data_IF_698150201423
#
_entry.id   IF_698150201423
#
_cell.length_a   1.000
_cell.length_b   1.000
_cell.length_c   1.000
_cell.angle_alpha   90.00
_cell.angle_beta   90.00
_cell.angle_gamma   90.00
#
_symmetry.space_group_name_H-M   'P 1'
#
loop_
_entity.id
_entity.type
_entity.pdbx_description
1 polymer ?
#
# COMPACT_ATOMS: atom_id res chain seq x y z
N UNK A 1 24.81 9.61 22.26
CA UNK A 1 24.55 8.85 20.33
C UNK A 1 23.56 9.42 20.23
N UNK A 2 23.14 10.53 19.15
CA UNK A 2 22.28 10.78 18.44
C UNK A 2 21.33 10.13 17.80
N UNK A 3 20.34 9.39 18.07
CA UNK A 3 19.42 8.60 16.83
C UNK A 3 18.96 9.76 16.31
N UNK A 4 18.80 9.75 14.62
CA UNK A 4 18.54 10.69 13.83
C UNK A 4 17.78 9.81 13.10
N UNK A 5 16.30 9.86 13.68
CA UNK A 5 15.13 9.01 12.65
C UNK A 5 15.04 10.08 10.93
N UNK A 6 15.31 9.15 10.23
CA UNK A 6 14.74 9.73 8.57
C UNK A 6 13.75 9.26 8.41
N UNK A 7 12.94 9.90 8.32
CA UNK A 7 11.62 9.46 7.54
C UNK A 7 12.27 9.44 5.90
N UNK A 8 11.27 8.49 5.61
CA UNK A 8 11.30 8.08 3.98
C UNK A 8 11.00 9.57 3.33
N UNK A 9 11.70 10.47 2.84
CA UNK A 9 11.98 11.52 2.17
C UNK A 9 11.34 10.97 0.31
N UNK A 10 9.61 11.61 0.52
CA UNK A 10 9.38 11.45 -0.78
C UNK A 10 10.19 12.92 -1.63
N UNK A 11 10.59 12.89 -2.24
CA UNK A 11 11.30 13.44 -3.12
C UNK A 11 9.89 14.14 -4.02
N UNK A 12 9.76 15.31 -3.78
CA UNK A 12 9.21 16.55 -4.78
C UNK A 12 9.71 17.72 -4.78
N UNK A 13 10.73 18.08 -5.55
CA UNK A 13 10.98 19.49 -5.79
C UNK A 13 10.48 20.03 -7.01
N UNK A 14 9.35 20.96 -6.65
CA UNK A 14 8.82 22.47 -7.36
C UNK A 14 8.31 21.92 -8.80
N UNK A 15 7.08 22.15 -8.37
CA UNK A 15 6.15 23.81 -9.68
C UNK A 15 4.90 24.08 -8.60
N UNK A 16 5.46 25.15 -8.30
CA UNK A 16 4.29 26.38 -7.90
C UNK A 16 3.53 26.10 -8.95
N UNK A 17 2.37 25.67 -9.21
CA UNK A 17 1.41 26.43 -10.22
C UNK A 17 0.42 26.56 -9.49
N UNK A 18 0.21 27.86 -9.17
CA UNK A 18 -1.23 29.32 -8.08
C UNK A 18 -2.19 28.43 -8.66
N UNK A 19 -2.77 27.23 -8.26
CA UNK A 19 -4.29 26.52 -8.41
C UNK A 19 -5.19 27.64 -7.96
N UNK A 20 -6.10 28.56 -9.16
CA UNK A 20 -7.02 29.39 -8.40
C UNK A 20 -7.97 28.32 -8.06
N UNK A 21 -8.53 28.20 -6.76
CA UNK A 21 -9.79 27.67 -5.96
C UNK A 21 -10.45 27.95 -6.58
N UNK A 22 -11.58 27.09 -7.75
CA UNK A 22 -12.92 27.33 -7.33
C UNK A 22 -13.42 26.17 -6.13
N UNK A 23 -14.36 27.45 -5.27
CA UNK A 23 -14.88 26.89 -4.11
C UNK A 23 -16.42 25.83 -4.80
N UNK A 24 -16.08 24.91 -4.40
CA UNK A 24 -17.25 24.22 -4.86
C UNK A 24 -17.77 23.99 -3.59
N UNK A 25 -19.69 24.57 -3.43
CA UNK A 25 -20.03 24.71 -2.30
C UNK A 25 -20.35 23.35 -1.99
N UNK A 26 -20.33 23.07 -1.54
CA UNK A 26 -20.69 21.67 -0.43
C UNK A 26 -21.86 21.75 -0.01
N UNK A 27 -22.95 21.10 -0.01
CA UNK A 27 -24.06 21.18 0.57
C UNK A 27 -24.36 21.47 2.07
N UNK A 28 -24.78 22.29 2.86
CA UNK A 28 -24.74 22.23 4.11
C UNK A 28 -25.73 21.27 4.56
N UNK A 29 -25.03 19.99 5.30
CA UNK A 29 -25.72 19.32 6.00
C UNK A 29 -26.84 19.93 7.31
N UNK A 30 -27.89 19.54 6.39
CA UNK A 30 -29.04 20.13 7.16
C UNK A 30 -29.42 18.52 8.39
N UNK A 31 -29.69 19.22 9.31
CA UNK A 31 -30.24 18.42 10.96
C UNK A 31 -31.31 18.18 10.61
N UNK A 32 -31.83 17.21 9.80
CA UNK A 32 -33.22 16.52 9.88
C UNK A 32 -33.20 15.77 11.52
N UNK A 33 -33.41 16.38 12.57
CA UNK A 33 -34.44 15.39 13.75
C UNK A 33 -35.31 14.35 13.33
N UNK A 34 -35.53 13.44 14.14
CA UNK A 34 -36.61 13.08 14.38
C UNK A 34 -36.88 11.54 13.55
N UNK A 35 -35.66 10.04 13.36
CA UNK A 35 -36.07 9.09 13.57
C UNK A 35 -34.92 8.52 14.19
N UNK A 36 -35.09 7.80 15.41
CA UNK A 36 -34.00 7.02 16.53
C UNK A 36 -32.93 6.61 15.90
N UNK A 37 -32.24 7.35 15.20
CA UNK A 37 -31.20 6.48 13.96
C UNK A 37 -30.64 5.58 14.45
N UNK A 38 -30.71 4.38 13.23
CA UNK A 38 -30.39 3.13 12.90
C UNK A 38 -28.95 3.33 13.23
N UNK A 39 -28.02 2.63 13.83
CA UNK A 39 -26.85 2.50 14.11
C UNK A 39 -26.68 1.50 13.37
N UNK A 40 -25.77 1.66 12.91
CA UNK A 40 -24.69 0.87 11.67
C UNK A 40 -23.59 0.48 12.28
N UNK A 41 -22.98 0.97 12.54
CA UNK A 41 -21.72 0.80 13.31
C UNK A 41 -21.45 0.73 14.93
N UNK A 42 -20.36 -0.26 15.33
CA UNK A 42 -19.98 0.39 16.61
C UNK A 42 -18.73 1.43 16.36
N UNK A 43 -19.16 2.09 17.19
CA UNK A 43 -17.88 3.46 17.27
C UNK A 43 -16.55 3.51 17.98
N UNK A 44 -16.41 2.21 18.96
CA UNK A 44 -15.35 1.85 20.10
C UNK A 44 -14.07 2.66 19.50
N UNK A 45 -13.31 2.77 18.29
CA UNK A 45 -12.71 3.08 17.98
C UNK A 45 -12.51 4.24 16.97
N UNK A 46 -13.55 5.03 16.35
CA UNK A 46 -13.71 5.95 15.18
C UNK A 46 -13.44 7.16 16.44
N UNK A 47 -12.91 8.57 15.17
CA UNK A 47 -13.40 9.81 16.17
C UNK A 47 -14.68 9.81 15.59
N UNK A 48 -15.31 10.78 16.94
CA UNK A 48 -16.85 11.01 16.82
C UNK A 48 -17.50 11.38 15.64
N UNK A 49 -16.74 12.45 15.46
CA UNK A 49 -17.46 12.96 13.47
C UNK A 49 -16.95 11.96 12.56
N UNK A 50 -16.23 11.24 12.97
CA UNK A 50 -16.09 10.22 11.87
C UNK A 50 -17.53 9.29 11.48
N UNK A 51 -17.30 8.62 12.49
CA UNK A 51 -18.87 7.88 12.91
C UNK A 51 -20.02 8.30 12.85
N UNK A 52 -20.42 9.80 12.99
CA UNK A 52 -21.52 10.14 12.77
C UNK A 52 -21.47 10.57 11.01
N UNK A 53 -20.59 10.99 10.57
CA UNK A 53 -20.45 11.10 9.52
C UNK A 53 -20.92 9.62 8.27
N UNK A 54 -20.07 9.06 8.72
CA UNK A 54 -20.77 7.53 8.18
C UNK A 54 -21.85 7.22 8.24
N UNK A 55 -22.21 7.23 9.42
CA UNK A 55 -23.44 6.94 9.62
C UNK A 55 -24.75 7.63 9.13
N UNK A 56 -24.47 9.11 8.80
CA UNK A 56 -25.32 9.87 8.09
C UNK A 56 -25.32 9.37 6.65
N UNK A 57 -23.99 9.10 6.30
CA UNK A 57 -23.51 8.57 4.51
C UNK A 57 -24.74 7.14 4.34
N UNK A 58 -24.75 6.10 5.18
CA UNK A 58 -25.33 5.21 5.12
C UNK A 58 -26.70 5.16 5.31
N UNK A 59 -27.06 6.01 5.89
CA UNK A 59 -28.51 6.66 6.49
C UNK A 59 -29.01 7.24 4.75
N UNK A 60 -28.33 8.15 4.51
CA UNK A 60 -28.78 8.75 3.28
C UNK A 60 -29.14 8.09 2.06
N UNK A 61 -27.85 6.90 1.50
CA UNK A 61 -27.71 6.21 0.49
C UNK A 61 -28.14 5.09 0.49
N UNK A 62 -27.93 4.01 2.05
CA UNK A 62 -28.18 3.16 1.93
C UNK A 62 -29.83 2.57 1.71
N UNK A 63 -30.17 1.02 2.08
CA UNK A 63 -30.96 0.58 1.71
C UNK A 63 -32.77 1.39 2.28
N UNK A 64 -31.97 1.76 3.27
CA UNK A 64 -33.29 2.34 4.34
C UNK A 64 -33.49 3.46 3.75
N UNK A 65 -32.81 4.25 3.15
CA UNK A 65 -33.53 5.76 2.40
C UNK A 65 -34.43 5.45 1.49
N UNK A 66 -35.43 6.35 1.76
CA UNK A 66 -36.26 6.59 0.11
C UNK A 66 -35.49 6.80 -1.51
N UNK A 67 -34.45 7.32 -1.41
CA UNK A 67 -33.93 7.68 -2.31
C UNK A 67 -32.95 6.39 -3.08
N UNK A 68 -32.89 5.15 -2.63
CA UNK A 68 -32.49 4.37 -2.23
C UNK A 68 -32.95 3.15 -3.83
N UNK A 69 -31.78 2.89 -4.57
CA UNK A 69 -32.09 1.86 -5.68
C UNK A 69 -31.69 0.88 -6.09
N UNK A 70 -31.83 -0.65 -5.88
CA UNK A 70 -31.16 -1.66 -6.43
C UNK A 70 -30.63 -1.80 -7.97
N UNK A 71 -31.31 -0.84 -8.85
CA UNK A 71 -30.56 -0.93 -10.00
C UNK A 71 -29.42 0.07 -10.16
N UNK A 72 -29.66 0.88 -8.98
CA UNK A 72 -28.21 1.95 -9.17
C UNK A 72 -27.57 2.34 -7.81
N UNK A 73 -27.28 1.04 -7.13
CA UNK A 73 -26.43 0.78 -6.04
C UNK A 73 -25.47 2.03 -5.60
N UNK A 74 -25.66 2.43 -5.10
CA UNK A 74 -24.00 3.48 -4.35
C UNK A 74 -23.00 2.35 -4.40
N UNK A 75 -21.80 2.71 -4.32
CA UNK A 75 -20.53 2.19 -3.77
C UNK A 75 -19.36 3.31 -3.47
N UNK A 76 -18.60 2.68 -2.81
CA UNK A 76 -17.39 2.96 -2.27
C UNK A 76 -16.49 2.49 -2.34
N UNK A 77 -14.82 3.12 -2.21
CA UNK A 77 -13.89 2.81 -2.63
C UNK A 77 -12.63 2.81 -1.42
N UNK A 78 -11.95 2.16 -1.38
CA UNK A 78 -11.06 1.85 -0.24
C UNK A 78 -9.50 1.67 -0.81
N UNK A 79 -8.24 2.42 -0.60
CA UNK A 79 -7.02 1.81 -0.80
C UNK A 79 -7.02 0.79 0.14
N UNK A 80 -5.94 0.04 -0.11
CA UNK A 80 -5.48 -1.42 0.88
C UNK A 80 -3.95 -0.86 1.64
N UNK A 81 -3.02 -0.82 1.47
CA UNK A 81 -1.80 -1.06 2.03
C UNK A 81 -1.65 0.17 2.86
N UNK A 82 -1.58 0.43 3.97
CA UNK A 82 -2.02 1.20 5.71
C UNK A 82 -3.27 1.90 5.50
N UNK A 83 -4.39 1.78 4.74
CA UNK A 83 -5.64 2.62 4.35
C UNK A 83 -6.45 1.27 5.51
N UNK A 84 -6.88 -0.06 4.47
CA UNK A 84 -7.33 -0.83 5.02
C UNK A 84 -7.11 -1.94 5.92
N UNK A 85 -5.76 -1.73 6.00
CA UNK A 85 -4.46 -2.71 7.00
C UNK A 85 -3.72 -2.10 7.52
N UNK A 86 -2.68 -2.24 7.94
CA UNK A 86 -1.53 -1.18 8.91
C UNK A 86 -0.40 -2.22 7.76
N UNK A 87 0.47 -1.51 7.68
CA UNK A 87 1.42 -1.26 6.65
C UNK A 87 1.25 -2.25 4.98
N UNK A 88 2.39 -2.61 4.77
CA UNK A 88 1.73 -3.01 3.09
C UNK A 88 1.93 -4.16 3.31
N UNK A 89 1.13 -5.14 2.51
CA UNK A 89 1.35 -6.72 2.31
C UNK A 89 2.06 -7.16 0.85
N UNK A 90 2.62 -6.00 -0.21
CA UNK A 90 3.19 -6.23 -1.18
C UNK A 90 4.48 -6.16 -0.51
N UNK A 91 5.15 -5.24 0.18
CA UNK A 91 6.49 -5.10 0.35
C UNK A 91 7.02 -5.82 1.61
N UNK A 92 5.59 -6.64 2.29
CA UNK A 92 5.91 -7.89 2.79
C UNK A 92 6.17 -9.27 2.58
N UNK A 93 5.78 -9.07 1.53
CA UNK A 93 5.57 -10.45 0.52
C UNK A 93 6.86 -10.47 0.21
N UNK A 94 7.60 -9.01 -0.34
CA UNK A 94 8.93 -9.25 -1.15
C UNK A 94 9.80 -9.60 -0.05
N UNK A 95 9.84 -8.75 1.21
CA UNK A 95 10.59 -9.47 2.26
C UNK A 95 10.33 -11.23 2.66
N UNK A 96 9.30 -11.50 2.61
CA UNK A 96 9.11 -12.66 3.10
C UNK A 96 9.45 -14.08 1.89
N UNK A 97 9.23 -13.28 0.66
CA UNK A 97 9.92 -13.88 -0.99
C UNK A 97 11.33 -13.91 -0.89
N UNK A 98 12.59 -13.11 -0.38
CA UNK A 98 13.43 -12.94 -0.29
C UNK A 98 13.93 -14.11 0.85
N UNK A 99 13.09 -14.25 1.94
CA UNK A 99 13.67 -14.58 3.38
C UNK A 99 13.62 -16.57 2.91
N UNK A 100 12.75 -16.50 2.14
CA UNK A 100 12.22 -18.56 1.77
C UNK A 100 12.89 -18.13 0.54
N UNK A 101 13.19 -17.38 -0.57
CA UNK A 101 13.63 -17.81 -1.74
C UNK A 101 12.96 -18.20 -2.50
N UNK A 102 11.98 -17.51 -3.03
CA UNK A 102 10.38 -18.17 -2.84
C UNK A 102 10.61 -17.41 -4.48
N UNK A 103 11.24 -17.86 -5.23
CA UNK A 103 11.48 -17.38 -6.98
C UNK A 103 11.55 -18.39 -7.78
N UNK A 104 10.83 -18.43 -8.99
CA UNK A 104 10.94 -19.08 -10.07
C UNK A 104 11.02 -18.94 -11.22
N UNK A 105 12.75 -17.96 -11.11
CA UNK A 105 13.43 -17.41 -11.73
C UNK A 105 14.76 -18.19 -12.14
N UNK A 106 15.65 -17.85 -13.34
CA UNK A 106 16.57 -18.88 -13.10
C UNK A 106 17.53 -17.73 -13.12
N UNK A 107 19.32 -17.65 -13.12
CA UNK A 107 20.28 -16.73 -12.59
C UNK A 107 19.77 -15.35 -14.08
N UNK A 108 19.92 -15.45 -14.99
CA UNK A 108 19.84 -15.35 -16.13
C UNK A 108 18.77 -14.36 -16.09
N UNK A 109 17.37 -14.76 -15.88
CA UNK A 109 16.17 -14.36 -16.21
C UNK A 109 16.12 -13.24 -15.21
N UNK A 110 16.54 -13.62 -13.35
CA UNK A 110 16.53 -12.85 -12.18
C UNK A 110 17.23 -11.69 -12.50
N UNK A 111 18.49 -11.96 -12.94
CA UNK A 111 19.55 -10.37 -13.89
C UNK A 111 18.93 -9.77 -14.62
N UNK A 112 18.27 -10.46 -15.64
CA UNK A 112 17.20 -9.32 -16.02
C UNK A 112 16.34 -8.59 -15.05
N UNK A 113 15.34 -8.96 -14.74
CA UNK A 113 14.66 -8.68 -14.03
C UNK A 113 14.91 -7.87 -13.01
N UNK A 114 15.95 -7.56 -12.12
CA UNK A 114 16.67 -6.45 -11.21
C UNK A 114 17.22 -5.51 -12.13
N UNK A 115 16.95 -5.13 -13.31
CA UNK A 115 17.45 -4.10 -14.18
C UNK A 115 16.54 -3.55 -15.11
N UNK A 116 15.26 -4.32 -15.13
CA UNK A 116 14.14 -4.15 -15.83
C UNK A 116 13.61 -2.86 -15.54
N UNK A 117 13.57 -1.99 -16.77
CA UNK A 117 13.30 -0.65 -17.15
C UNK A 117 13.99 0.21 -15.44
N UNK A 118 14.99 0.24 -15.15
CA UNK A 118 15.62 1.24 -14.24
C UNK A 118 16.60 1.59 -14.65
N UNK A 119 16.86 3.18 -14.96
CA UNK A 119 17.90 3.82 -15.85
C UNK A 119 18.99 3.40 -14.96
N UNK A 120 20.33 3.19 -15.75
CA UNK A 120 21.69 3.37 -15.33
C UNK A 120 22.28 4.19 -14.31
N UNK A 121 23.26 4.03 -13.41
CA UNK A 121 23.69 4.96 -13.17
C UNK A 121 23.42 4.73 -11.62
N UNK A 122 23.70 6.39 -10.38
CA UNK A 122 23.86 5.99 -8.84
C UNK A 122 22.67 6.28 -9.01
N UNK A 123 22.45 5.82 -7.50
CA UNK A 123 20.69 6.09 -6.72
C UNK A 123 21.15 7.39 -6.34
N UNK A 124 19.60 8.10 -5.78
CA UNK A 124 19.54 9.23 -4.86
C UNK A 124 20.62 9.08 -3.84
N UNK A 125 21.13 10.60 -3.06
CA UNK A 125 22.29 10.69 -2.41
C UNK A 125 22.36 9.92 -0.93
N UNK A 126 21.25 9.50 -0.77
CA UNK A 126 21.15 9.28 0.29
C UNK A 126 21.38 7.60 0.63
N UNK A 127 21.10 6.53 -0.60
CA UNK A 127 21.60 5.45 -1.02
C UNK A 127 23.26 5.06 -1.00
N UNK A 128 23.80 5.48 -0.22
CA UNK A 128 25.17 5.01 0.44
C UNK A 128 25.81 3.38 0.81
N UNK A 129 26.61 2.91 0.78
CA UNK A 129 27.35 1.76 0.94
C UNK A 129 28.11 2.34 2.46
N UNK A 130 28.70 1.39 3.58
CA UNK A 130 29.41 1.76 4.38
C UNK A 130 30.03 2.93 4.55
N UNK A 131 30.99 2.64 3.20
CA UNK A 131 32.01 3.69 2.74
C UNK A 131 31.67 5.01 2.66
N UNK A 132 30.24 5.22 2.66
CA UNK A 132 29.69 6.62 1.89
C UNK A 132 30.00 6.68 1.11
N UNK A 133 30.19 5.62 -0.37
CA UNK A 133 30.03 6.37 -1.17
C UNK A 133 28.24 5.99 -1.93
N UNK A 134 27.99 6.49 -2.77
CA UNK A 134 26.54 6.11 -3.63
C UNK A 134 26.74 5.38 -4.23
N UNK A 135 25.87 3.83 -4.59
CA UNK A 135 25.62 2.97 -5.01
C UNK A 135 24.82 2.88 -6.25
N UNK A 136 25.48 2.38 -7.26
CA UNK A 136 25.32 2.56 -8.19
C UNK A 136 24.35 0.96 -8.97
N UNK A 137 23.54 0.83 -10.20
CA UNK A 137 22.49 -0.12 -10.79
C UNK A 137 23.66 -1.61 -10.45
N UNK A 138 24.30 -0.76 -11.49
CA UNK A 138 25.42 -1.68 -12.06
C UNK A 138 26.32 -2.80 -10.70
N UNK A 139 27.01 -1.93 -9.54
CA UNK A 139 27.75 -2.45 -8.77
C UNK A 139 27.08 -3.62 -7.92
N UNK A 140 25.72 -2.99 -7.10
CA UNK A 140 24.72 -3.94 -7.04
C UNK A 140 24.33 -4.73 -7.48
N UNK A 141 23.65 -5.08 -8.82
CA UNK A 141 23.09 -5.93 -9.53
C UNK A 141 24.08 -6.73 -10.07
N UNK A 142 25.16 -6.48 -10.09
CA UNK A 142 26.59 -7.67 -10.14
C UNK A 142 26.82 -8.43 -8.78
N UNK A 143 26.35 -7.67 -7.56
CA UNK A 143 26.41 -8.53 -6.47
C UNK A 143 25.76 -9.85 -6.23
N UNK A 144 24.59 -8.77 -6.85
CA UNK A 144 23.16 -9.56 -6.40
C UNK A 144 22.82 -10.41 -7.82
N UNK A 145 23.40 -10.90 -8.79
CA UNK A 145 23.81 -11.86 -9.63
C UNK A 145 24.91 -12.66 -9.01
N UNK A 146 25.93 -12.70 -8.69
CA UNK A 146 26.18 -13.77 -8.01
C UNK A 146 26.16 -14.09 -7.40
N UNK A 147 25.28 -13.82 -5.64
CA UNK A 147 24.68 -14.60 -4.77
C UNK A 147 23.52 -14.97 -5.00
N UNK A 148 22.78 -14.58 -6.16
CA UNK A 148 21.51 -15.33 -6.48
C UNK A 148 22.14 -16.52 -7.27
N UNK A 149 23.14 -16.71 -8.02
CA UNK A 149 23.84 -18.12 -8.60
C UNK A 149 24.10 -18.51 -8.05
N UNK A 150 24.80 -18.15 -7.05
CA UNK A 150 25.10 -19.24 -5.60
C UNK A 150 23.53 -20.25 -4.76
N UNK A 151 23.35 -19.17 -4.47
CA UNK A 151 21.51 -19.80 -4.00
C UNK A 151 21.00 -20.61 -4.44
N UNK A 152 20.78 -20.53 -6.04
CA UNK A 152 19.88 -21.05 -7.19
C UNK A 152 20.95 -22.65 -6.85
N UNK A 153 22.12 -22.76 -7.44
CA UNK A 153 23.01 -23.23 -7.44
C UNK A 153 23.14 -24.27 -6.01
N UNK A 154 23.16 -23.95 -4.90
CA UNK A 154 23.05 -24.59 -3.22
C UNK A 154 21.16 -24.75 -3.05
N UNK A 155 20.45 -24.56 -3.17
CA UNK A 155 19.02 -24.49 -2.59
C UNK A 155 18.21 -25.47 -2.91
N UNK A 156 17.39 -26.14 -2.21
CA UNK A 156 17.01 -27.64 -2.93
C UNK A 156 15.44 -27.04 -3.63
N UNK A 157 14.78 -25.50 -3.03
CA UNK A 157 13.73 -25.37 -3.57
C UNK A 157 13.68 -24.57 -5.03
N UNK A 158 15.32 -24.06 -5.56
CA UNK A 158 15.95 -24.31 -6.49
C UNK A 158 16.49 -25.51 -7.43
N UNK A 159 17.70 -25.45 -7.68
CA UNK A 159 18.37 -26.12 -8.73
C UNK A 159 19.25 -27.05 -7.25
N UNK A 160 19.34 -26.75 -6.06
CA UNK A 160 20.68 -27.19 -5.59
C UNK A 160 19.99 -28.21 -4.21
N UNK A 161 21.00 -28.90 -3.22
CA UNK A 161 20.16 -29.76 -2.50
C UNK A 161 20.11 -29.59 -0.74
N UNK A 162 20.18 -28.31 -0.78
CA UNK A 162 20.71 -27.60 0.59
C UNK A 162 19.43 -27.00 1.11
N UNK A 163 19.30 -27.18 2.30
CA UNK A 163 17.82 -26.93 3.11
C UNK A 163 17.79 -25.50 2.74
N UNK A 164 16.86 -24.72 3.52
CA UNK A 164 16.21 -23.17 3.74
C UNK A 164 17.49 -22.64 4.52
N UNK A 165 17.71 -23.11 6.24
CA UNK A 165 18.25 -23.19 7.44
C UNK A 165 19.60 -22.99 6.56
N UNK A 166 20.65 -24.22 5.64
CA UNK A 166 21.47 -23.88 5.53
C UNK A 166 22.40 -23.30 4.70
N UNK A 167 20.94 -22.92 3.55
CA UNK A 167 21.36 -21.66 2.54
C UNK A 167 21.34 -20.39 3.42
N UNK A 168 20.58 -20.38 4.16
CA UNK A 168 20.19 -19.01 5.06
C UNK A 168 21.22 -18.70 5.85
N UNK A 169 22.17 -19.44 6.69
CA UNK A 169 23.25 -18.97 7.21
C UNK A 169 24.39 -19.02 6.52
N UNK A 170 24.53 -18.85 5.13
CA UNK A 170 25.61 -18.13 4.36
C UNK A 170 25.81 -17.18 4.03
N UNK A 171 27.07 -16.33 3.87
CA UNK A 171 27.21 -14.89 3.93
C UNK A 171 26.80 -14.25 2.38
N UNK A 172 26.45 -15.11 1.33
CA UNK A 172 25.76 -14.91 0.40
C UNK A 172 24.06 -14.61 0.49
N UNK A 173 23.70 -15.11 1.35
CA UNK A 173 22.04 -14.90 1.27
C UNK A 173 22.01 -13.54 2.44
N UNK A 174 22.84 -13.50 3.08
CA UNK A 174 22.67 -12.52 4.45
C UNK A 174 23.03 -11.02 3.53
N UNK A 175 23.74 -11.33 2.13
CA UNK A 175 24.15 -10.25 1.37
C UNK A 175 23.31 -10.16 0.14
N UNK A 176 22.61 -11.10 -0.45
CA UNK A 176 21.64 -11.12 -1.17
C UNK A 176 20.51 -10.47 -0.78
N UNK A 177 20.14 -11.01 0.20
CA UNK A 177 19.21 -10.15 1.19
C UNK A 177 19.03 -8.70 1.76
N UNK A 178 20.26 -8.45 2.51
CA UNK A 178 20.36 -6.95 2.42
C UNK A 178 20.58 -5.96 0.92
N UNK A 179 21.25 -6.31 0.04
CA UNK A 179 21.26 -6.08 -1.01
C UNK A 179 20.13 -5.92 -2.45
N UNK A 180 19.34 -6.94 -1.92
CA UNK A 180 17.55 -6.96 -2.99
C UNK A 180 17.05 -6.02 -1.67
N UNK A 181 17.00 -6.10 -0.74
CA UNK A 181 15.90 -4.94 -0.28
C UNK A 181 16.22 -3.27 -0.55
N UNK A 182 17.78 -3.12 -0.22
CA UNK A 182 18.02 -2.31 -0.43
C UNK A 182 18.12 -1.67 -1.76
N UNK A 183 17.57 -2.23 -3.32
CA UNK A 183 17.65 -2.44 -4.40
C UNK A 183 16.18 -2.02 -4.52
N UNK A 184 15.47 -1.99 -4.06
CA UNK A 184 14.01 -2.62 -3.84
C UNK A 184 13.94 -0.77 -3.18
N UNK A 185 14.03 -0.41 -2.31
CA UNK A 185 13.99 0.57 -1.75
C UNK A 185 14.92 1.76 -2.80
N UNK A 186 15.95 1.88 -3.45
CA UNK A 186 16.49 2.75 -3.73
C UNK A 186 15.88 2.62 -5.77
N UNK A 187 15.78 2.35 -6.06
CA UNK A 187 14.50 1.86 -7.44
C UNK A 187 13.87 2.61 -6.95
N UNK A 188 12.83 2.55 -5.98
CA UNK A 188 11.46 3.69 -6.14
C UNK A 188 11.85 4.79 -5.69
N UNK A 189 12.67 5.03 -4.99
CA UNK A 189 12.80 6.42 -4.26
C UNK A 189 13.59 7.21 -5.34
N UNK A 190 14.25 6.62 -6.10
CA UNK A 190 15.51 7.46 -6.87
C UNK A 190 14.80 7.44 -8.05
N UNK A 191 13.93 6.73 -8.82
CA UNK A 191 13.26 6.62 -10.48
C UNK A 191 11.57 6.53 -10.28
N UNK A 192 11.20 6.88 -8.86
CA UNK A 192 10.10 7.16 -8.17
C UNK A 192 9.05 5.65 -8.56
N UNK A 193 7.71 5.81 -8.67
CA UNK A 193 6.29 4.67 -8.99
C UNK A 193 6.18 4.01 -9.77
N UNK A 194 6.57 4.89 -11.22
CA UNK A 194 6.22 4.55 -12.53
C UNK A 194 7.29 3.37 -13.03
N UNK A 195 8.56 3.69 -12.25
CA UNK A 195 9.76 2.30 -12.00
C UNK A 195 9.43 1.28 -10.88
N UNK A 196 9.41 1.36 -9.83
CA UNK A 196 9.72 1.06 -8.57
C UNK A 196 8.33 0.25 -8.17
N UNK A 197 7.15 0.54 -8.64
CA UNK A 197 5.67 -0.21 -8.68
C UNK A 197 5.66 -1.36 -9.31
N UNK A 198 5.78 -1.37 -10.92
CA UNK A 198 6.18 -2.39 -11.62
C UNK A 198 7.72 -3.48 -11.66
N UNK A 199 8.23 -2.79 -10.77
CA UNK A 199 9.64 -3.59 -11.08
C UNK A 199 9.48 -4.83 -9.66
N UNK A 200 9.00 -4.17 -8.36
CA UNK A 200 8.56 -5.31 -7.31
C UNK A 200 7.43 -6.62 -7.93
N UNK A 201 6.69 -5.97 -8.96
CA UNK A 201 5.69 -7.40 -8.98
C UNK A 201 6.60 -8.47 -9.97
N UNK A 202 7.49 -7.99 -11.10
CA UNK A 202 7.89 -8.75 -12.05
C UNK A 202 9.09 -10.03 -11.10
N UNK A 203 8.85 -9.99 -9.99
CA UNK A 203 10.04 -10.85 -9.17
C UNK A 203 8.30 -12.37 -9.45
N UNK A 204 6.92 -11.61 -10.04
CA UNK A 204 6.31 -12.84 -9.79
C UNK A 204 6.32 -13.56 -11.18
N UNK A 205 7.29 -13.33 -12.14
CA UNK A 205 7.26 -13.77 -13.67
C UNK A 205 7.51 -15.55 -13.17
N UNK A 206 6.68 -16.26 -13.93
CA UNK A 206 6.85 -17.90 -14.23
C UNK A 206 6.07 -18.39 -13.14
N UNK A 207 4.86 -17.82 -12.40
CA UNK A 207 4.43 -17.89 -11.56
C UNK A 207 2.81 -18.20 -11.88
N UNK A 208 2.45 -19.21 -11.48
CA UNK A 208 0.92 -19.44 -11.98
C UNK A 208 0.15 -18.36 -10.87
N UNK A 209 -1.24 -17.87 -11.14
CA UNK A 209 -2.11 -16.91 -9.84
C UNK A 209 -2.19 -17.87 -8.75
N UNK A 210 -2.39 -18.49 -8.66
CA UNK A 210 -2.41 -19.85 -7.69
C UNK A 210 -1.22 -19.95 -6.93
N UNK A 211 0.19 -20.08 -6.96
CA UNK A 211 1.04 -19.67 -6.85
C UNK A 211 1.27 -18.81 -6.12
N UNK A 212 1.10 -17.52 -6.75
CA UNK A 212 1.64 -16.17 -5.98
C UNK A 212 -0.03 -15.97 -4.87
N UNK A 213 -0.81 -16.17 -5.26
CA UNK A 213 -1.53 -16.86 -4.32
C UNK A 213 -1.70 -17.39 -3.12
N UNK A 214 -0.92 -18.35 -2.76
CA UNK A 214 -0.17 -19.41 -1.50
C UNK A 214 0.69 -18.61 -0.94
N UNK A 215 1.78 -18.34 -2.19
CA UNK A 215 2.86 -17.07 -1.70
C UNK A 215 1.67 -15.83 -0.34
N UNK A 216 1.45 -15.28 -1.20
CA UNK A 216 1.02 -13.86 -0.40
C UNK A 216 0.12 -14.61 0.52
N UNK A 217 -0.71 -15.48 0.93
CA UNK A 217 -1.39 -15.99 1.98
C UNK A 217 -0.06 -16.57 3.33
N UNK A 218 0.70 -17.29 2.51
CA UNK A 218 1.50 -17.65 3.51
C UNK A 218 2.61 -16.45 4.00
N UNK A 219 2.66 -15.62 3.55
CA UNK A 219 3.04 -14.06 3.92
C UNK A 219 2.64 -13.08 4.82
N UNK A 220 1.01 -13.66 4.55
CA UNK A 220 0.19 -12.52 5.04
C UNK A 220 -0.18 -13.38 6.57
N UNK A 221 -0.29 -14.33 6.67
CA UNK A 221 -0.33 -15.07 8.07
C UNK A 221 1.10 -15.27 8.90
N UNK A 222 2.41 -15.19 7.88
CA UNK A 222 3.70 -14.88 9.05
C UNK A 222 3.28 -13.69 9.19
N UNK A 223 3.13 -12.38 8.50
CA UNK A 223 3.41 -11.15 8.75
C UNK A 223 2.29 -10.82 10.29
N UNK A 224 0.97 -11.30 9.93
CA UNK A 224 0.10 -10.99 10.85
C UNK A 224 0.64 -11.48 12.38
N UNK A 225 1.34 -12.54 12.32
CA UNK A 225 1.62 -13.17 13.38
C UNK A 225 3.11 -12.19 14.13
N UNK A 226 3.65 -11.56 13.18
CA UNK A 226 4.97 -10.50 14.02
C UNK A 226 4.78 -9.56 14.77
N UNK A 227 5.71 -9.40 15.10
CA UNK A 227 5.82 -8.12 16.23
C UNK A 227 5.66 -6.80 14.80
N UNK A 228 5.67 -5.34 15.75
CA UNK A 228 5.66 -4.26 14.68
C UNK A 228 7.11 -3.61 15.48
N UNK A 229 8.01 -4.10 14.45
CA UNK A 229 9.62 -4.04 14.28
C UNK A 229 10.03 -3.74 12.98
N UNK A 230 11.27 -2.35 13.53
CA UNK A 230 12.25 -2.04 12.21
C UNK A 230 13.24 -2.80 12.70
N UNK A 231 13.59 -3.93 11.89
CA UNK A 231 14.80 -5.01 11.27
C UNK A 231 15.79 -4.13 10.64
N UNK A 232 17.29 -4.15 10.64
CA UNK A 232 17.97 -3.88 9.82
C UNK A 232 18.99 -4.81 9.64
N UNK A 233 19.09 -5.19 8.12
CA UNK A 233 19.84 -6.14 7.23
C UNK A 233 20.85 -5.55 7.16
N UNK A 234 22.22 -6.08 6.92
CA UNK A 234 23.83 -5.45 6.39
C UNK A 234 24.22 -6.67 6.00
N UNK A 235 25.28 -6.58 4.75
CA UNK A 235 25.84 -7.35 3.85
C UNK A 235 27.16 -7.45 5.05
N UNK A 236 27.46 -8.65 5.48
CA UNK A 236 28.90 -9.48 5.33
C UNK A 236 30.25 -8.64 5.13
N UNK A 237 31.17 -7.99 5.77
CA UNK A 237 32.37 -7.01 5.45
C UNK A 237 33.25 -8.37 4.91
N UNK A 238 32.87 -9.39 5.03
CA UNK A 238 33.59 -10.37 4.63
C UNK A 238 33.14 -10.79 2.86
N UNK A 239 32.33 -10.33 2.56
CA UNK A 239 31.78 -9.99 1.00
C UNK A 239 31.26 -8.37 0.77
N UNK A 240 32.40 -7.63 0.46
CA UNK A 240 31.16 -6.35 0.43
C UNK A 240 31.11 -5.86 -1.24
N UNK A 241 31.66 -7.31 -1.83
CA UNK A 241 31.13 -6.87 -3.45
C UNK A 241 31.39 -5.61 -4.25
N UNK A 242 31.09 -5.47 -5.37
CA UNK A 242 31.77 -4.36 -5.70
C UNK A 242 30.91 -2.87 -5.24
N UNK A 243 29.38 -2.95 -4.95
CA UNK A 243 28.34 -1.86 -4.31
C UNK A 243 28.99 -1.95 -2.75
N UNK A 244 30.00 -2.94 -2.25
CA UNK A 244 30.22 -2.48 -0.89
C UNK A 244 29.34 -3.19 -0.02
N UNK A 245 29.48 -2.73 1.56
CA UNK A 245 28.82 -3.11 2.37
C UNK A 245 27.72 -2.47 2.77
N UNK A 246 26.23 -2.97 2.58
CA UNK A 246 24.51 -2.29 2.17
C UNK A 246 23.98 -2.35 3.74
N UNK A 247 23.49 -1.16 4.50
CA UNK A 247 22.60 -1.31 5.53
C UNK A 247 21.42 -1.01 4.85
N UNK A 248 20.26 -2.08 5.01
CA UNK A 248 18.81 -1.66 4.68
C UNK A 248 18.07 -2.23 5.90
N UNK A 249 16.27 -1.67 5.96
CA UNK A 249 16.04 -1.78 7.31
C UNK A 249 14.32 -2.14 6.62
N UNK A 250 13.57 -2.74 7.20
CA UNK A 250 12.30 -3.17 6.89
C UNK A 250 11.41 -2.97 7.85
N UNK A 251 10.52 -2.83 8.41
CA UNK A 251 9.30 -2.50 9.16
C UNK A 251 8.27 -3.77 9.33
N UNK A 252 8.41 -4.78 10.21
CA UNK A 252 7.67 -5.78 9.78
C UNK A 252 6.74 -6.20 10.14
N UNK A 253 5.72 -6.90 10.30
CA UNK A 253 4.37 -7.12 10.58
C UNK A 253 3.33 -6.32 10.18
N UNK A 254 2.12 -6.91 9.68
CA UNK A 254 0.86 -6.51 9.64
C UNK A 254 -0.14 -6.65 10.43
N UNK A 255 -0.92 -5.29 10.76
CA UNK A 255 -2.63 -5.62 11.45
C UNK A 255 -3.80 -5.60 10.17
N UNK A 256 -4.33 -6.32 10.63
CA UNK A 256 -5.94 -6.42 9.83
C UNK A 256 -6.57 -4.93 11.13
N UNK A 257 -7.23 -3.79 10.01
CA UNK A 257 -7.88 -2.44 10.56
C UNK A 257 -9.23 -3.43 10.86
N UNK A 258 -9.95 -4.00 11.87
CA UNK A 258 -10.96 -4.31 12.30
C UNK A 258 -12.08 -3.26 11.74
N UNK A 259 -12.21 -2.07 12.06
CA UNK A 259 -12.77 -0.83 11.49
C UNK A 259 -13.15 -0.59 10.67
N UNK A 260 -12.10 -1.43 9.48
CA UNK A 260 -12.45 -0.74 8.03
C UNK A 260 -13.53 -2.41 7.61
N UNK A 261 -12.64 -3.35 7.84
CA UNK A 261 -13.22 -4.66 7.53
C UNK A 261 -14.46 -4.45 8.29
N UNK A 262 -15.47 -4.32 9.74
CA UNK A 262 -16.59 -3.67 9.96
C UNK A 262 -17.45 -2.61 9.07
N UNK A 263 -16.74 -1.73 8.46
CA UNK A 263 -17.01 -0.98 7.94
C UNK A 263 -17.63 -1.22 6.27
N UNK A 264 -17.20 -1.89 6.13
CA UNK A 264 -17.00 -2.71 4.47
C UNK A 264 -17.59 -3.74 4.62
N UNK A 265 -18.65 -3.98 5.57
CA UNK A 265 -19.49 -5.30 6.43
C UNK A 265 -20.57 -4.25 6.19
N UNK A 266 -20.81 -2.93 6.75
CA UNK A 266 -22.09 -2.24 6.97
C UNK A 266 -22.31 -1.78 5.75
N UNK A 267 -21.24 -1.03 5.52
CA UNK A 267 -21.38 -0.93 3.79
C UNK A 267 -22.29 -2.01 2.71
N UNK A 268 -21.63 -3.14 2.64
CA UNK A 268 -22.77 -4.38 2.09
C UNK A 268 -23.98 -4.49 2.40
N UNK A 269 -24.14 -4.55 3.98
CA UNK A 269 -25.15 -4.91 4.35
C UNK A 269 -26.51 -3.77 4.26
N UNK A 270 -25.99 -2.74 4.01
CA UNK A 270 -26.87 -1.51 3.40
C UNK A 270 -27.02 -1.48 2.17
N UNK A 271 -26.75 -2.12 1.39
CA UNK A 271 -26.71 -2.33 -0.44
C UNK A 271 -25.70 -1.26 -0.95
N UNK A 272 -24.21 -1.05 -0.23
CA UNK A 272 -23.44 -0.41 -1.45
C UNK A 272 -22.55 -1.69 -2.10
N UNK A 273 -22.27 -1.30 -2.90
CA UNK A 273 -21.18 -1.90 -3.85
C UNK A 273 -19.81 -1.54 -3.02
N UNK A 274 -18.81 -2.66 -2.49
CA UNK A 274 -17.50 -2.39 -1.77
C UNK A 274 -16.36 -2.61 -3.10
N UNK A 275 -15.61 -1.88 -3.40
CA UNK A 275 -14.47 -1.79 -4.18
C UNK A 275 -13.37 -1.22 -3.81
N UNK A 276 -11.83 -2.02 -4.26
CA UNK A 276 -10.66 -1.50 -3.28
C UNK A 276 -9.69 -1.02 -4.56
N UNK A 277 -9.34 -0.38 -4.67
CA UNK A 277 -8.42 0.70 -5.66
C UNK A 277 -7.07 0.31 -4.81
N UNK A 278 -5.94 -0.60 -5.33
CA UNK A 278 -4.60 -0.54 -4.69
C UNK A 278 -3.56 -0.35 -5.48
N UNK A 279 -2.65 -0.02 -5.27
CA UNK A 279 -1.17 0.47 -5.82
C UNK A 279 0.12 -1.50 -5.90
N UNK A 280 -0.61 -2.54 -5.28
CA UNK A 280 0.30 -3.75 -5.48
C UNK A 280 -0.89 -4.38 -6.57
N UNK A 281 -0.15 -5.17 -6.61
CA UNK A 281 -0.43 -6.50 -7.37
C UNK A 281 -2.05 -7.13 -7.01
N UNK A 282 -3.32 -6.51 -8.18
CA UNK A 282 -4.32 -7.33 -7.35
C UNK A 282 -4.22 -8.64 -6.86
N UNK A 283 -3.78 -9.47 -8.07
CA UNK A 283 -4.08 -10.87 -7.06
C UNK A 283 -3.06 -11.10 -5.77
N UNK A 284 -1.97 -10.46 -5.40
CA UNK A 284 -1.93 -10.38 -4.42
C UNK A 284 -2.67 -9.59 -3.04
N UNK A 285 -3.41 -8.16 -3.00
CA UNK A 285 -4.08 -7.62 -2.38
C UNK A 285 -5.61 -8.80 -2.55
N UNK A 286 -5.78 -9.72 -3.58
CA UNK A 286 -7.26 -10.50 -3.44
C UNK A 286 -6.98 -11.07 -2.34
N UNK A 287 -5.99 -11.84 -1.95
CA UNK A 287 -5.49 -13.01 -1.11
C UNK A 287 -6.82 -12.48 0.19
N UNK A 288 -5.80 -11.12 0.97
CA UNK A 288 -6.60 -10.54 1.99
C UNK A 288 -7.99 -10.50 1.90
N UNK A 289 -8.21 -9.57 1.02
CA UNK A 289 -9.19 -9.13 0.38
C UNK A 289 -10.73 -9.85 0.49
N UNK A 290 -10.44 -11.18 -0.25
CA UNK A 290 -11.48 -11.67 -0.22
C UNK A 290 -11.66 -13.18 0.28
N UNK A 291 -10.47 -13.51 1.24
CA UNK A 291 -10.32 -15.03 1.70
C UNK A 291 -11.17 -14.26 3.61
N UNK A 292 -12.37 -14.84 3.88
CA UNK A 292 -13.29 -15.10 4.85
C UNK A 292 -12.59 -14.70 6.27
N UNK A 293 -11.32 -15.57 6.02
CA UNK A 293 -10.35 -15.66 7.20
C UNK A 293 -9.62 -14.82 8.29
N UNK A 294 -9.79 -12.96 7.01
CA UNK A 294 -9.12 -11.93 7.48
C UNK A 294 -10.47 -10.98 7.66
N UNK A 295 -11.87 -11.75 7.52
CA UNK A 295 -12.92 -10.17 7.92
C UNK A 295 -13.15 -9.59 6.90
N UNK A 296 -12.63 -8.98 5.93
CA UNK A 296 -13.12 -7.84 4.63
C UNK A 296 -14.15 -8.40 3.85
N UNK A 297 -14.03 -10.12 3.13
CA UNK A 297 -15.00 -10.56 2.48
C UNK A 297 -15.50 -9.18 0.71
N UNK A 298 -14.09 -8.76 0.44
CA UNK A 298 -14.55 -8.26 -0.61
C UNK A 298 -14.65 -9.22 -1.54
N UNK A 299 -15.52 -8.86 -2.99
CA UNK A 299 -15.35 -9.69 -3.98
C UNK A 299 -14.48 -9.27 -4.58
N UNK A 300 -13.61 -10.97 -5.51
CA UNK A 300 -12.53 -10.62 -6.28
C UNK A 300 -12.16 -9.67 -7.52
N UNK A 301 -13.51 -9.57 -8.02
CA UNK A 301 -14.01 -8.71 -9.30
C UNK A 301 -14.13 -7.15 -8.32
N UNK A 302 -13.97 -6.96 -7.70
CA UNK A 302 -14.09 -6.09 -7.11
C UNK A 302 -12.68 -5.05 -6.77
N UNK A 303 -11.33 -6.15 -6.55
CA UNK A 303 -10.24 -6.08 -6.13
C UNK A 303 -9.87 -5.54 -6.85
N UNK A 304 -9.11 -4.18 -7.54
CA UNK A 304 -8.42 -3.31 -8.66
C UNK A 304 -7.06 -2.66 -8.29
N UNK A 305 -5.98 -3.55 -9.11
CA UNK A 305 -4.52 -3.29 -8.74
C UNK A 305 -3.48 -3.16 -9.81
N UNK A 306 -1.99 -3.37 -9.81
CA UNK A 306 -1.48 -3.51 -10.81
C UNK A 306 -1.55 -4.90 -11.26
N UNK A 307 -1.27 -4.67 -12.60
CA UNK A 307 -1.64 -5.82 -13.23
C UNK A 307 -0.35 -6.64 -13.81
N UNK A 308 -0.10 -7.54 -14.27
CA UNK A 308 0.84 -8.14 -15.76
C UNK A 308 0.13 -8.97 -16.46
N UNK A 309 0.86 -8.94 -17.55
CA UNK A 309 0.91 -9.93 -18.80
C UNK A 309 0.94 -11.09 -18.35
N UNK A 310 0.30 -11.83 -18.86
CA UNK A 310 -0.24 -13.40 -18.72
C UNK A 310 0.40 -13.96 -19.42
N UNK A 311 0.76 -15.59 -19.86
CA UNK A 311 0.95 -16.48 -20.37
C UNK A 311 -0.25 -17.70 -20.11
N UNK A 312 -1.31 -17.74 -20.07
CA UNK A 312 -2.17 -18.68 -19.78
C UNK A 312 -2.35 -18.52 -18.48
N UNK A 313 -2.13 -19.04 -16.94
CA UNK A 313 -2.53 -18.82 -15.50
C UNK A 313 -0.97 -18.65 -15.00
N UNK A 314 -0.20 -18.09 -15.78
CA UNK A 314 1.28 -18.00 -15.41
C UNK A 314 1.82 -16.35 -15.87
N UNK A 315 1.85 -15.49 -14.94
CA UNK A 315 2.84 -13.94 -14.77
C UNK A 315 3.51 -13.93 -15.81
N UNK A 316 3.74 -12.96 -16.62
CA UNK A 316 5.41 -12.73 -17.28
C UNK A 316 5.91 -11.45 -16.61
N UNK A 317 7.17 -11.50 -16.78
CA UNK A 317 7.79 -10.28 -16.29
C UNK A 317 7.47 -8.62 -17.06
N UNK A 318 6.33 -8.80 -17.42
CA UNK A 318 6.04 -7.84 -18.30
C UNK A 318 4.24 -6.75 -17.91
N UNK A 319 5.03 -5.48 -17.15
CA UNK A 319 3.53 -4.56 -16.90
C UNK A 319 1.98 -4.59 -18.01
N UNK A 320 1.05 -4.94 -17.68
CA UNK A 320 -0.01 -5.46 -18.42
C UNK A 320 -0.27 -3.96 -19.36
N UNK A 321 -0.58 -4.31 -20.92
CA UNK A 321 -0.18 -2.93 -21.52
C UNK A 321 -1.66 -1.90 -21.35
N UNK A 322 -1.47 -1.21 -21.63
CA UNK A 322 -2.67 -0.13 -21.78
C UNK A 322 -3.30 -0.01 -20.27
N UNK A 323 -2.73 -0.55 -19.31
CA UNK A 323 -3.31 -0.44 -17.65
C UNK A 323 -3.04 0.65 -16.96
N UNK A 324 -3.49 1.59 -16.32
CA UNK A 324 -3.15 2.33 -15.67
C UNK A 324 -2.19 1.70 -14.69
N UNK A 325 -0.94 2.74 -14.38
CA UNK A 325 -0.33 2.59 -12.86
C UNK A 325 -1.35 3.21 -12.32
N UNK A 326 -2.09 2.12 -11.20
CA UNK A 326 -3.11 2.00 -10.29
C UNK A 326 -2.42 2.98 -8.92
N UNK A 327 -1.97 4.10 -9.20
CA UNK A 327 -1.41 5.11 -8.19
C UNK A 327 -1.68 6.64 -8.41
N UNK A 328 -1.99 7.49 -7.53
CA UNK A 328 -2.32 8.91 -8.08
C UNK A 328 -3.54 9.06 -9.05
N UNK A 329 -3.20 10.19 -10.48
CA UNK A 329 -4.57 10.26 -11.44
C UNK A 329 -4.89 8.93 -11.54
N UNK A 330 -3.57 7.51 -11.97
CA UNK A 330 -4.02 6.25 -12.43
C UNK A 330 -5.34 5.48 -11.86
N UNK A 331 -5.22 5.86 -9.90
CA UNK A 331 -6.30 5.18 -9.19
C UNK A 331 -7.70 5.82 -9.94
N UNK A 332 -7.55 7.49 -9.97
CA UNK A 332 -9.03 8.39 -10.81
C UNK A 332 -9.16 7.49 -11.88
N UNK A 333 -8.30 6.93 -12.82
CA UNK A 333 -8.68 6.72 -14.26
C UNK A 333 -8.73 5.14 -14.59
N UNK A 334 -8.39 4.03 -13.34
CA UNK A 334 -8.86 3.18 -13.15
C UNK A 334 -10.45 3.26 -12.65
N UNK A 335 -10.69 3.60 -11.74
CA UNK A 335 -11.92 4.08 -11.41
C UNK A 335 -13.22 4.45 -12.27
N UNK A 336 -12.39 5.36 -12.84
CA UNK A 336 -13.16 6.35 -14.24
C UNK A 336 -13.72 5.18 -15.42
N UNK A 337 -12.76 4.24 -15.41
CA UNK A 337 -12.48 2.93 -16.75
C UNK A 337 -13.41 2.03 -16.14
N UNK A 338 -13.28 1.53 -15.01
CA UNK A 338 -13.91 0.37 -14.52
C UNK A 338 -15.25 0.62 -13.61
N UNK A 339 -15.62 1.37 -13.40
CA UNK A 339 -16.47 1.71 -12.24
C UNK A 339 -17.36 2.79 -12.89
N UNK A 340 -17.15 3.98 -13.11
CA UNK A 340 -17.89 4.83 -13.79
C UNK A 340 -18.77 5.12 -14.99
N UNK A 341 -18.07 4.49 -15.82
CA UNK A 341 -18.09 3.69 -17.24
C UNK A 341 -19.22 3.06 -17.43
N UNK A 342 -18.77 2.14 -16.34
CA UNK A 342 -20.68 0.65 -16.30
C UNK A 342 -21.39 1.08 -15.35
N UNK A 343 -21.23 2.16 -14.19
CA UNK A 343 -22.43 2.34 -13.41
C UNK A 343 -22.72 4.20 -13.43
N UNK A 344 -22.28 5.02 -14.65
CA UNK A 344 -22.47 6.44 -14.63
C UNK A 344 -22.66 7.26 -13.52
N UNK A 345 -21.83 7.13 -12.20
CA UNK A 345 -21.81 7.91 -11.62
C UNK A 345 -20.34 7.43 -10.67
N UNK A 346 -20.09 8.33 -10.08
CA UNK A 346 -18.74 8.34 -9.16
C UNK A 346 -18.83 7.83 -7.22
N UNK A 347 -17.75 6.86 -6.73
CA UNK A 347 -18.12 6.71 -5.70
C UNK A 347 -18.71 7.64 -4.69
N UNK A 348 -19.72 7.08 -3.58
CA UNK A 348 -19.68 8.40 -2.59
C UNK A 348 -19.13 8.53 -1.27
N UNK A 349 -18.16 7.98 -0.81
CA UNK A 349 -17.30 7.29 0.07
C UNK A 349 -15.54 6.84 -0.77
N UNK A 350 -14.83 7.57 -0.37
CA UNK A 350 -13.52 6.95 -0.92
C UNK A 350 -12.56 7.32 1.11
N UNK A 351 -11.44 5.93 0.88
CA UNK A 351 -10.80 5.78 1.92
C UNK A 351 -9.36 5.62 1.06
N UNK A 352 -8.45 6.31 1.88
CA UNK A 352 -7.01 6.48 1.58
C UNK A 352 -6.23 6.88 2.54
N UNK A 353 -4.64 7.21 2.44
CA UNK A 353 -3.76 7.47 3.59
C UNK A 353 -2.20 8.26 2.85
N UNK A 354 -2.28 8.16 1.44
CA UNK A 354 -1.01 9.16 0.90
C UNK A 354 -1.42 9.41 -0.60
N UNK A 355 -0.11 10.09 -0.96
CA UNK A 355 -0.33 10.69 -2.21
C UNK A 355 -0.86 9.95 -3.28
N UNK A 356 -0.46 8.41 -3.18
CA UNK A 356 -0.99 7.67 -4.44
C UNK A 356 -2.77 7.92 -4.27
N UNK A 357 -3.31 8.35 -3.43
CA UNK A 357 -4.66 8.21 -2.90
C UNK A 357 -5.33 9.98 -3.49
N UNK A 358 -4.78 10.88 -3.23
CA UNK A 358 -5.00 11.99 -3.29
C UNK A 358 -5.83 12.33 -4.92
N UNK A 359 -5.81 11.73 -5.78
CA UNK A 359 -6.74 11.94 -7.09
C UNK A 359 -7.85 11.50 -6.55
N UNK A 360 -8.05 10.39 -6.26
CA UNK A 360 -9.39 9.52 -6.42
C UNK A 360 -10.41 10.25 -4.66
N UNK A 361 -9.51 10.49 -4.02
CA UNK A 361 -10.40 11.09 -2.86
C UNK A 361 -11.27 12.61 -3.34
N UNK A 362 -10.28 12.84 -4.33
CA UNK A 362 -10.47 14.65 -5.01
C UNK A 362 -11.25 14.46 -6.08
N UNK A 363 -11.15 13.98 -7.12
CA UNK A 363 -11.47 13.88 -8.28
C UNK A 363 -12.99 13.34 -8.92
N UNK A 364 -14.10 13.00 -7.84
CA UNK A 364 -15.14 12.46 -8.26
C UNK A 364 -16.18 13.48 -7.35
N UNK A 365 -16.95 14.11 -8.31
CA UNK A 365 -17.98 14.44 -7.70
C UNK A 365 -18.99 14.41 -6.67
N UNK A 366 -19.39 12.95 -6.74
CA UNK A 366 -20.16 12.26 -5.81
C UNK A 366 -19.81 11.81 -4.65
N UNK A 367 -18.40 11.89 -4.38
CA UNK A 367 -18.02 11.73 -3.27
C UNK A 367 -18.23 12.73 -2.16
N UNK A 368 -18.95 12.54 -1.29
CA UNK A 368 -19.62 13.06 -0.17
C UNK A 368 -18.66 12.89 1.20
N UNK A 369 -18.49 12.13 1.31
CA UNK A 369 -17.29 11.65 2.29
C UNK A 369 -15.84 10.90 1.80
N UNK A 370 -15.08 11.94 2.52
CA UNK A 370 -13.18 10.81 1.88
C UNK A 370 -12.69 10.76 3.33
N UNK A 371 -12.61 9.46 3.58
CA UNK A 371 -11.53 9.22 5.01
C UNK A 371 -10.32 8.94 4.81
N UNK A 372 -9.56 10.31 5.51
CA UNK A 372 -7.83 9.92 5.51
C UNK A 372 -7.30 9.43 6.73
N UNK A 373 -7.00 7.74 6.39
CA UNK A 373 -5.82 7.16 7.69
C UNK A 373 -4.60 8.26 7.89
N UNK A 374 -5.12 8.76 9.14
CA UNK A 374 -3.59 10.01 9.34
C UNK A 374 -2.23 9.35 9.95
N UNK A 375 -1.50 9.24 8.61
CA UNK A 375 -0.52 8.87 9.12
C UNK A 375 0.44 10.37 8.95
N UNK A 376 0.26 11.45 8.83
CA UNK A 376 1.00 12.65 9.68
C UNK A 376 2.01 12.55 8.09
N UNK A 377 1.46 12.20 6.93
CA UNK A 377 2.04 12.18 5.46
C UNK A 377 1.99 13.90 5.33
N UNK A 378 3.50 14.04 4.54
CA UNK A 378 3.02 15.50 3.52
C UNK A 378 2.93 15.58 2.29
N UNK A 379 2.98 16.40 1.52
CA UNK A 379 2.55 16.39 0.03
C UNK A 379 1.24 16.47 -0.26
N UNK A 380 0.84 16.32 -1.04
CA UNK A 380 -0.90 15.95 -1.96
C UNK A 380 -1.46 15.98 -0.53
N UNK A 381 -1.40 14.37 -0.37
CA UNK A 381 -2.27 14.35 1.49
C UNK A 381 -2.50 15.35 2.23
N UNK A 382 -1.42 15.67 2.45
CA UNK A 382 -0.75 16.31 3.66
C UNK A 382 -1.69 18.00 3.60
N UNK A 383 -1.76 18.45 2.13
CA UNK A 383 -2.76 19.47 2.07
C UNK A 383 -4.11 18.89 2.27
N UNK A 384 -4.79 18.12 2.17
CA UNK A 384 -6.03 16.85 2.00
C UNK A 384 -6.34 17.19 3.71
N UNK A 385 -5.29 16.60 4.28
CA UNK A 385 -5.16 16.35 5.66
C UNK A 385 -5.27 17.47 6.55
N UNK A 386 -4.53 19.06 6.18
CA UNK A 386 -4.69 20.28 6.66
C UNK A 386 -6.13 20.95 6.43
N UNK A 387 -7.13 20.54 5.19
CA UNK A 387 -8.27 20.95 5.02
C UNK A 387 -9.29 20.27 6.03
N UNK A 388 -8.77 18.68 6.20
CA UNK A 388 -9.67 18.27 7.31
C UNK A 388 -9.52 18.68 8.79
N UNK A 389 -8.60 18.76 9.10
CA UNK A 389 -8.15 19.28 10.48
C UNK A 389 -8.65 20.65 10.58
N UNK A 390 -8.54 21.78 9.71
CA UNK A 390 -9.44 23.44 9.57
C UNK A 390 -10.49 23.20 9.86
N UNK A 391 -11.40 21.88 9.29
CA UNK A 391 -12.94 22.08 9.44
C UNK A 391 -13.53 20.51 10.50
N UNK A 392 -12.37 20.82 11.43
CA UNK A 392 -13.07 20.10 12.60
C UNK A 392 -14.04 20.95 13.83
N UNK A 393 -13.88 21.87 13.45
CA UNK A 393 -14.91 23.26 14.02
C UNK A 393 -15.58 23.87 13.20
N UNK A 394 -15.67 23.59 11.84
CA UNK A 394 -16.54 24.46 10.94
C UNK A 394 -16.85 23.46 10.17
N UNK A 395 -17.23 21.85 10.26
CA UNK A 395 -18.11 21.31 9.41
C UNK A 395 -17.64 21.22 8.08
N UNK A 396 -17.22 21.96 7.35
CA UNK A 396 -16.80 22.46 6.22
C UNK A 396 -16.50 21.38 4.92
N UNK A 397 -15.31 20.47 4.90
CA UNK A 397 -14.46 20.12 4.38
C UNK A 397 -15.19 18.30 4.55
N UNK A 398 -15.38 18.03 3.40
CA UNK A 398 -15.80 15.90 3.08
C UNK A 398 -14.55 15.52 3.63
N UNK A 399 -13.52 15.84 4.03
CA UNK A 399 -12.59 15.06 4.38
C UNK A 399 -12.25 14.94 5.45
N UNK A 400 -12.13 13.74 6.30
CA UNK A 400 -11.84 12.80 7.63
C UNK A 400 -10.79 13.35 7.79
N UNK A 401 -10.53 12.81 9.01
CA UNK A 401 -9.31 12.06 9.46
C UNK A 401 -9.04 11.13 10.27
N UNK A 402 -8.77 9.94 10.60
CA UNK A 402 -8.61 9.24 11.48
C UNK A 402 -7.45 8.81 12.42
N UNK A 403 -7.10 8.67 13.14
CA UNK A 403 -5.78 8.88 13.91
C UNK A 403 -5.71 7.16 13.55
N UNK A 404 -4.48 7.01 14.54
CA UNK A 404 -3.95 5.31 14.62
C UNK A 404 -2.59 5.79 15.44
N UNK A 405 -2.13 4.30 16.05
CA UNK A 405 -1.07 3.65 17.17
C UNK A 405 -0.59 3.37 16.07
N UNK A 406 0.54 3.70 15.97
CA UNK A 406 1.13 2.93 14.63
C UNK A 406 2.02 2.01 15.27
N UNK A 407 2.62 1.76 16.98
CA UNK A 407 3.08 0.80 17.46
C UNK A 407 2.31 -0.73 17.96
N UNK A 408 0.87 -0.10 17.41
CA UNK A 408 -0.31 -1.55 17.68
C UNK A 408 -1.00 -1.88 16.39
N UNK A 409 -1.13 -0.95 15.57
CA UNK A 409 -2.00 -1.16 14.29
C UNK A 409 -3.22 -0.45 14.55
N UNK A 410 -3.86 -0.47 15.83
CA UNK A 410 -4.99 0.06 16.29
C UNK A 410 -5.91 1.70 15.98
N UNK A 411 -7.02 1.78 15.59
CA UNK A 411 -7.22 3.15 15.30
C UNK A 411 -7.24 3.55 16.82
N UNK A 412 -7.13 4.78 16.79
CA UNK A 412 -7.55 5.45 18.16
C UNK A 412 -9.21 6.68 17.78
N UNK A 413 -9.63 6.69 18.68
CA UNK A 413 -10.55 7.55 18.72
C UNK A 413 -10.47 8.90 18.56
N UNK A 414 -10.18 9.34 17.69
CA UNK A 414 -9.67 11.08 17.71
C UNK A 414 -8.61 10.99 15.96
N UNK A 415 -8.68 11.83 15.76
CA UNK A 415 -8.15 12.53 14.49
C UNK A 415 -6.66 12.00 14.55
N UNK A 416 -5.97 12.15 15.73
CA UNK A 416 -4.41 12.61 15.97
C UNK A 416 -3.73 11.23 15.58
N UNK A 417 -2.73 10.93 15.62
CA UNK A 417 -2.04 10.12 15.36
C UNK A 417 -0.65 9.91 16.33
N UNK A 418 -0.62 8.54 17.02
CA UNK A 418 0.50 8.03 17.37
C UNK A 418 1.36 7.42 16.82
N UNK A 419 2.58 8.41 16.04
CA UNK A 419 3.65 7.59 15.45
C UNK A 419 4.71 6.66 16.01
N UNK A 420 4.90 5.75 15.07
CA UNK A 420 5.81 4.67 15.79
C UNK A 420 7.31 5.08 17.20
N UNK A 421 7.26 4.65 17.91
CA UNK A 421 7.98 5.15 19.00
C UNK A 421 8.33 6.34 19.53
N UNK A 422 7.03 6.87 19.28
CA UNK A 422 6.67 8.46 19.97
C UNK A 422 5.68 8.26 21.39
N UNK A 423 5.59 9.33 21.88
CA UNK A 423 4.63 9.03 23.31
C UNK A 423 4.14 10.01 23.20
N UNK A 424 3.93 11.02 21.93
CA UNK A 424 2.76 11.93 22.19
C UNK A 424 1.76 12.01 21.14
N UNK A 425 0.66 12.09 20.85
CA UNK A 425 0.03 11.51 19.35
C UNK A 425 -0.34 13.64 18.48
N UNK A 426 -0.49 13.83 17.16
CA UNK A 426 -0.06 14.83 16.56
C UNK A 426 -1.29 14.48 15.33
N UNK A 427 -1.95 16.14 15.14
CA UNK A 427 -2.49 15.66 14.54
C UNK A 427 -2.32 16.31 12.85
N UNK A 428 -1.18 16.43 12.59
CA UNK A 428 -0.59 17.09 11.41
C UNK A 428 0.97 16.76 11.55
N UNK A 429 1.79 16.50 10.49
CA UNK A 429 2.55 16.10 9.72
C UNK A 429 3.42 17.10 9.87
#
# INVERSE_FOLDING_TARGET
MKQTNTPRRGFIQGLMAAAAGSAMAVPALAKNADAAAKTYLDNAKWAPRNHELVEQLMARHGQGSKSYSASRKPYVVFDWDNTSIMNDCEEALLMYQINQLAFKLKPEEFSSIIRQNVPAGNFAPDYKNAAGKIVDLDSICADLDSDYAYLYANYKGLAGSRTLEEVSATEQFQDFRAKLYFLYEAVNDTHGVNVGYPWVIYFFANMTVQEVSQLAEASNDANLGMSLVKTKYTSPASLPGKAGVITTAHFHGIRLCTEIATLMDAFRHNGFDVYVSTASLEDVVAVFATNPKYGYNVKRENVLGLRLEMDGQMFKNTYRKNWPLNWGPGKSEVIRRELVAKKGYGPVFVAGDSDGDYDMLRDFSDTELGLIVNRLKKGHIGALSTLAANSLQTGKSRFVLQGRQESTGNWLPAETTLKYGKTAATLLG
#
